data_IF_670683534332
#
_entry.id   IF_670683534332
#
_cell.length_a   1.000
_cell.length_b   1.000
_cell.length_c   1.000
_cell.angle_alpha   90.00
_cell.angle_beta   90.00
_cell.angle_gamma   90.00
#
_symmetry.space_group_name_H-M   'P 1'
#
loop_
_entity.id
_entity.type
_entity.pdbx_description
1 polymer ?
#
# COMPACT_ATOMS: atom_id res chain seq x y z
N UNK A 1 -4.94 74.71 23.09
CA UNK A 1 -4.10 74.49 24.01
C UNK A 1 -4.49 73.23 25.42
N UNK A 2 -3.64 72.99 25.97
CA UNK A 2 -3.96 72.53 27.40
C UNK A 2 -4.69 71.79 28.05
N UNK A 3 -4.55 70.08 27.83
CA UNK A 3 -4.96 69.18 28.80
C UNK A 3 -5.78 69.85 29.99
N UNK A 4 -6.26 68.29 30.33
CA UNK A 4 -6.66 67.86 32.01
C UNK A 4 -8.27 68.54 32.45
N UNK A 5 -8.62 67.29 33.61
CA UNK A 5 -8.90 66.67 34.03
C UNK A 5 -9.72 66.40 35.43
N UNK A 6 -10.82 65.58 35.31
CA UNK A 6 -11.16 64.82 37.09
C UNK A 6 -11.46 65.40 38.07
N UNK A 7 -13.27 65.25 38.68
CA UNK A 7 -13.87 64.21 39.57
C UNK A 7 -13.76 65.05 40.71
N UNK A 8 -15.21 64.52 41.05
CA UNK A 8 -15.61 64.93 42.88
C UNK A 8 -16.99 63.82 42.85
N UNK A 9 -17.41 64.07 43.97
CA UNK A 9 -17.24 63.09 45.19
C UNK A 9 -18.61 63.00 46.22
N UNK A 10 -19.15 62.49 46.55
CA UNK A 10 -19.89 61.97 47.62
C UNK A 10 -19.94 60.24 47.93
N UNK A 11 -20.06 59.52 48.86
CA UNK A 11 -20.45 59.79 50.59
C UNK A 11 -22.25 59.12 50.62
N UNK A 12 -22.66 58.68 51.63
CA UNK A 12 -21.86 57.67 52.47
C UNK A 12 -22.76 56.59 53.24
N UNK A 13 -22.28 56.30 54.16
CA UNK A 13 -22.91 54.57 55.32
C UNK A 13 -23.15 53.55 54.23
N UNK A 14 -22.94 52.17 55.05
CA UNK A 14 -22.56 51.57 56.41
C UNK A 14 -24.00 50.87 57.16
N UNK A 15 -23.89 49.60 57.81
CA UNK A 15 -23.20 48.93 58.43
C UNK A 15 -23.33 47.71 58.79
N UNK A 16 -22.26 46.58 58.80
CA UNK A 16 -22.00 45.47 60.13
C UNK A 16 -23.00 43.97 59.80
N UNK A 17 -22.75 43.03 60.24
CA UNK A 17 -21.51 42.36 61.17
C UNK A 17 -22.05 40.92 61.21
N UNK A 18 -20.13 40.20 61.30
CA UNK A 18 -20.25 39.30 61.98
C UNK A 18 -20.73 37.95 61.56
N UNK A 19 -20.15 36.73 61.72
CA UNK A 19 -19.13 35.99 61.72
C UNK A 19 -19.45 34.77 62.81
N UNK A 20 -18.71 33.27 62.84
CA UNK A 20 -18.19 32.76 64.10
C UNK A 20 -17.52 31.43 63.34
N UNK A 21 -16.98 30.71 63.75
CA UNK A 21 -16.27 29.27 63.31
C UNK A 21 -16.64 28.19 64.87
N UNK A 22 -16.17 26.93 64.65
CA UNK A 22 -15.28 26.06 65.36
C UNK A 22 -14.49 25.21 64.26
N UNK A 23 -13.35 25.03 64.82
CA UNK A 23 -12.06 23.70 64.10
C UNK A 23 -12.20 22.56 64.35
N UNK A 24 -11.74 21.47 64.19
CA UNK A 24 -11.09 20.47 64.47
C UNK A 24 -10.58 19.37 63.41
N UNK A 25 -8.79 19.31 63.62
CA UNK A 25 -7.42 18.24 63.53
C UNK A 25 -7.97 17.07 62.76
N UNK A 26 -7.13 16.82 62.03
CA UNK A 26 -5.60 17.33 62.06
C UNK A 26 -4.58 16.51 60.99
N UNK A 27 -3.42 16.37 61.13
CA UNK A 27 -1.80 16.17 60.91
C UNK A 27 -1.37 15.43 59.69
N UNK A 28 -0.05 15.39 59.33
CA UNK A 28 0.60 14.76 58.16
C UNK A 28 0.97 15.77 56.85
N UNK A 29 2.11 16.55 56.55
CA UNK A 29 3.49 16.33 56.65
C UNK A 29 4.50 15.08 56.66
N UNK A 30 4.74 15.40 55.61
CA UNK A 30 5.87 16.36 54.80
C UNK A 30 6.70 15.92 53.89
N UNK A 31 7.80 16.29 52.91
CA UNK A 31 7.98 17.44 52.68
C UNK A 31 8.41 17.23 51.06
N UNK A 32 9.16 18.56 50.60
CA UNK A 32 10.06 18.73 49.17
C UNK A 32 10.77 18.29 48.98
N UNK A 33 11.78 17.69 47.47
CA UNK A 33 12.92 18.56 47.10
C UNK A 33 13.02 19.19 45.76
N UNK A 34 13.44 19.58 45.27
CA UNK A 34 14.22 19.91 43.75
C UNK A 34 15.26 20.08 43.56
N UNK A 35 15.73 19.84 42.25
CA UNK A 35 17.20 20.38 41.76
C UNK A 35 16.92 19.51 39.83
N UNK A 36 17.17 20.55 39.44
CA UNK A 36 18.04 20.50 37.97
C UNK A 36 19.25 20.80 37.80
N UNK A 37 19.42 19.98 36.33
CA UNK A 37 20.26 20.38 35.00
C UNK A 37 20.62 19.21 33.85
N UNK A 38 20.61 19.94 32.98
CA UNK A 38 21.16 18.93 31.73
C UNK A 38 21.56 18.15 31.22
N UNK A 39 19.93 17.75 30.05
CA UNK A 39 19.83 17.16 29.13
C UNK A 39 21.39 16.37 28.14
N UNK A 40 21.15 15.29 27.28
CA UNK A 40 21.80 15.15 26.13
C UNK A 40 20.64 14.56 25.19
N UNK A 41 20.59 14.90 23.69
CA UNK A 41 19.97 13.76 22.92
C UNK A 41 20.04 12.75 22.82
N UNK A 42 19.33 11.78 22.59
CA UNK A 42 19.82 10.45 21.91
C UNK A 42 19.13 10.04 20.93
N UNK A 43 19.83 10.51 19.62
CA UNK A 43 19.08 9.67 18.30
C UNK A 43 19.15 8.37 18.87
N UNK A 44 18.01 7.68 17.96
CA UNK A 44 17.46 6.53 17.79
C UNK A 44 18.26 6.32 16.40
N UNK A 45 18.60 5.39 16.59
CA UNK A 45 19.28 4.48 14.93
C UNK A 45 18.45 3.73 15.13
N UNK A 46 18.10 3.23 14.06
CA UNK A 46 17.19 2.08 14.43
C UNK A 46 18.10 1.16 12.92
N UNK A 47 18.34 0.34 13.84
CA UNK A 47 19.36 -0.73 13.05
C UNK A 47 18.06 -1.99 12.09
N UNK A 48 18.46 -1.64 11.04
CA UNK A 48 17.49 -2.33 10.21
C UNK A 48 18.66 -3.52 9.02
N UNK A 49 18.91 -4.51 9.80
CA UNK A 49 20.14 -5.33 8.91
C UNK A 49 19.42 -6.01 8.35
N UNK A 50 20.43 -5.60 6.87
CA UNK A 50 19.96 -6.51 5.72
C UNK A 50 20.40 -7.64 5.13
N UNK A 51 20.27 -8.65 5.65
CA UNK A 51 20.72 -10.15 5.31
C UNK A 51 20.98 -10.03 3.51
N UNK A 52 21.99 -9.82 3.06
CA UNK A 52 22.01 -10.04 1.55
C UNK A 52 22.83 -11.61 1.52
N UNK A 53 22.18 -12.41 1.15
CA UNK A 53 22.52 -13.87 0.69
C UNK A 53 22.65 -13.66 -0.57
N UNK A 54 24.20 -14.09 -0.78
CA UNK A 54 25.64 -13.92 -1.85
C UNK A 54 24.41 -14.99 -2.69
N UNK A 55 24.54 -15.04 -3.80
CA UNK A 55 24.89 -16.25 -5.40
C UNK A 55 26.00 -15.79 -5.51
N UNK A 56 26.47 -17.32 -5.66
CA UNK A 56 27.94 -17.49 -6.11
C UNK A 56 27.95 -17.27 -7.61
N UNK A 57 28.98 -16.83 -8.02
CA UNK A 57 29.50 -16.61 -9.99
C UNK A 57 30.70 -17.03 -9.94
N UNK A 58 31.12 -18.34 -10.63
CA UNK A 58 32.00 -19.41 -11.79
C UNK A 58 32.48 -18.34 -12.65
N UNK A 59 33.27 -18.33 -13.63
CA UNK A 59 33.88 -17.23 -14.24
C UNK A 59 33.87 -18.18 -15.90
N UNK A 60 33.57 -16.60 -16.97
CA UNK A 60 33.56 -16.81 -17.93
C UNK A 60 35.21 -16.46 -18.34
N UNK A 61 36.06 -18.05 -18.96
CA UNK A 61 37.18 -17.65 -19.92
C UNK A 61 37.12 -17.36 -20.87
N UNK A 62 37.63 -16.94 -21.78
CA UNK A 62 37.55 -16.82 -23.50
C UNK A 62 38.60 -17.49 -23.82
N UNK A 63 38.16 -18.23 -25.26
CA UNK A 63 39.08 -18.77 -26.43
C UNK A 63 38.47 -18.56 -27.78
N UNK A 64 39.46 -17.42 -28.31
CA UNK A 64 39.09 -17.06 -30.18
C UNK A 64 39.81 -17.95 -30.76
N UNK A 65 37.96 -17.95 -32.15
CA UNK A 65 38.32 -18.57 -33.56
C UNK A 65 36.91 -18.63 -33.64
N UNK A 66 36.50 -17.89 -34.30
CA UNK A 66 37.40 -17.19 -35.61
C UNK A 66 36.65 -16.99 -37.31
N UNK A 67 36.80 -16.00 -38.35
CA UNK A 67 36.67 -16.42 -39.58
C UNK A 67 35.63 -16.73 -40.48
N UNK A 68 34.96 -15.14 -40.98
CA UNK A 68 34.10 -15.05 -42.09
C UNK A 68 33.30 -15.94 -42.81
N UNK A 69 32.56 -15.90 -43.70
CA UNK A 69 31.91 -14.42 -44.52
C UNK A 69 30.83 -14.34 -44.49
N UNK A 70 30.23 -13.19 -45.43
CA UNK A 70 29.45 -12.59 -46.05
C UNK A 70 28.47 -13.54 -46.88
N UNK A 71 27.53 -13.32 -46.82
CA UNK A 71 26.62 -13.49 -48.21
C UNK A 71 24.83 -12.91 -48.27
N UNK A 72 24.74 -11.72 -48.98
CA UNK A 72 22.97 -11.19 -49.38
C UNK A 72 22.88 -12.00 -50.21
N UNK A 73 21.61 -12.17 -50.51
CA UNK A 73 20.60 -12.87 -51.55
C UNK A 73 19.92 -12.15 -51.73
N UNK A 74 19.37 -11.81 -52.79
CA UNK A 74 17.72 -11.06 -52.82
C UNK A 74 16.71 -12.00 -53.89
N UNK A 75 15.15 -11.74 -52.84
CA UNK A 75 14.17 -11.72 -53.89
C UNK A 75 13.39 -12.84 -55.14
N UNK A 76 12.37 -12.33 -54.71
CA UNK A 76 11.58 -13.19 -56.32
C UNK A 76 10.68 -14.94 -56.59
N UNK A 77 9.69 -15.04 -56.15
CA UNK A 77 8.91 -16.53 -56.52
C UNK A 77 7.77 -16.65 -56.24
N UNK A 78 6.82 -15.99 -56.95
CA UNK A 78 5.58 -16.64 -57.04
C UNK A 78 5.05 -17.69 -57.69
N UNK A 79 4.22 -18.62 -57.03
CA UNK A 79 3.30 -18.97 -57.74
C UNK A 79 2.31 -19.63 -56.90
N UNK A 80 0.87 -20.53 -57.40
CA UNK A 80 -0.33 -20.99 -56.38
C UNK A 80 -0.37 -21.88 -56.95
N UNK A 81 -1.00 -23.25 -55.95
CA UNK A 81 -1.51 -24.65 -56.32
C UNK A 81 -1.19 -25.69 -55.90
N UNK A 82 -2.42 -26.32 -55.53
CA UNK A 82 -2.86 -28.24 -55.28
C UNK A 82 -2.06 -28.60 -53.52
N UNK A 83 -2.77 -29.86 -53.58
CA UNK A 83 -3.42 -30.88 -52.78
C UNK A 83 -2.44 -31.81 -51.98
N UNK A 84 -2.14 -31.52 -51.08
CA UNK A 84 -1.76 -32.50 -49.63
C UNK A 84 -0.62 -33.67 -50.22
N UNK A 85 -0.38 -34.26 -48.74
CA UNK A 85 -0.84 -35.74 -48.22
C UNK A 85 -1.08 -35.34 -46.73
N UNK A 86 -2.21 -36.11 -46.15
CA UNK A 86 -2.48 -36.25 -44.54
C UNK A 86 -1.24 -36.93 -43.86
N UNK A 87 -0.32 -36.24 -42.89
CA UNK A 87 0.98 -36.76 -42.22
C UNK A 87 -0.25 -37.59 -41.19
N UNK A 88 0.49 -39.03 -41.52
CA UNK A 88 -0.32 -40.11 -40.77
C UNK A 88 0.51 -39.37 -39.11
N UNK A 89 -0.84 -39.17 -38.15
CA UNK A 89 -0.31 -39.30 -36.35
C UNK A 89 0.08 -40.53 -36.06
N UNK A 90 1.51 -40.52 -35.76
CA UNK A 90 2.44 -41.21 -34.79
C UNK A 90 1.28 -41.49 -33.75
N UNK A 91 1.04 -42.33 -33.06
CA UNK A 91 0.26 -42.62 -31.46
C UNK A 91 1.57 -42.90 -30.90
N UNK A 92 2.29 -42.17 -29.96
CA UNK A 92 2.68 -42.51 -28.79
C UNK A 92 1.84 -43.46 -27.74
N UNK A 93 2.14 -44.51 -27.18
CA UNK A 93 1.22 -45.05 -26.17
C UNK A 93 1.87 -44.39 -25.17
N UNK A 94 0.88 -44.00 -24.22
CA UNK A 94 0.88 -43.28 -22.75
C UNK A 94 1.39 -44.57 -22.10
N UNK A 95 2.50 -44.35 -21.57
CA UNK A 95 3.08 -44.75 -20.24
C UNK A 95 2.43 -43.53 -18.93
N UNK A 96 1.87 -44.26 -17.90
CA UNK A 96 1.46 -43.62 -16.70
C UNK A 96 2.16 -42.49 -16.53
N UNK A 97 1.94 -40.91 -16.00
CA UNK A 97 2.78 -40.05 -14.97
C UNK A 97 2.93 -38.58 -15.53
N UNK A 98 2.39 -38.61 -16.93
CA UNK A 98 2.81 -36.73 -17.57
C UNK A 98 1.34 -36.09 -17.29
N UNK A 99 1.46 -35.53 -15.84
CA UNK A 99 0.64 -34.09 -15.96
C UNK A 99 0.72 -32.99 -17.17
N UNK A 100 0.06 -33.35 -18.16
CA UNK A 100 0.24 -32.53 -19.29
C UNK A 100 -0.63 -31.02 -18.93
N UNK A 101 0.04 -29.60 -18.76
CA UNK A 101 -1.32 -28.80 -18.71
C UNK A 101 -1.73 -28.62 -19.44
N UNK A 102 -2.97 -28.73 -18.94
CA UNK A 102 -4.16 -27.92 -20.26
C UNK A 102 -3.99 -26.46 -21.00
N UNK A 103 -3.78 -26.33 -22.33
CA UNK A 103 -3.98 -25.75 -22.83
C UNK A 103 -4.75 -24.22 -22.36
N UNK A 104 -4.28 -23.30 -21.98
CA UNK A 104 -5.40 -22.11 -21.56
C UNK A 104 -6.76 -21.99 -22.27
N UNK A 105 -7.65 -22.34 -22.34
CA UNK A 105 -8.89 -21.70 -22.12
C UNK A 105 -8.62 -20.19 -21.95
N UNK A 106 -8.37 -19.18 -22.61
CA UNK A 106 -8.31 -17.85 -22.30
C UNK A 106 -9.77 -17.35 -21.46
N UNK A 107 -9.82 -17.58 -20.34
CA UNK A 107 -10.95 -17.23 -19.44
C UNK A 107 -11.08 -15.52 -19.52
N UNK A 108 -11.97 -15.64 -20.29
CA UNK A 108 -12.31 -14.16 -20.20
C UNK A 108 -12.52 -13.50 -19.18
N UNK A 109 -11.31 -12.34 -18.82
CA UNK A 109 -11.31 -11.48 -17.52
C UNK A 109 -12.93 -10.88 -17.11
N UNK A 110 -13.24 -11.29 -15.97
CA UNK A 110 -14.75 -10.98 -15.75
C UNK A 110 -14.67 -9.85 -15.22
N UNK A 111 -14.69 -8.67 -16.60
CA UNK A 111 -15.25 -7.16 -16.73
C UNK A 111 -16.71 -7.15 -16.15
N UNK A 112 -17.15 -6.75 -15.34
CA UNK A 112 -18.42 -5.98 -14.94
C UNK A 112 -19.10 -5.94 -16.20
N UNK A 113 -20.31 -7.09 -16.39
CA UNK A 113 -21.29 -6.91 -17.92
C UNK A 113 -21.48 -5.87 -18.06
N UNK A 114 -20.73 -5.44 -19.29
CA UNK A 114 -21.10 -4.40 -20.65
C UNK A 114 -22.67 -3.70 -20.37
N UNK A 115 -22.95 -3.05 -20.32
CA UNK A 115 -24.38 -2.33 -20.56
C UNK A 115 -24.69 -2.39 -22.06
N UNK A 116 -26.35 -2.03 -22.55
CA UNK A 116 -26.62 -2.07 -23.70
C UNK A 116 -25.61 -0.90 -24.40
N UNK A 117 -25.12 0.08 -24.02
CA UNK A 117 -24.30 1.29 -24.13
C UNK A 117 -23.28 0.87 -24.47
N UNK A 118 -22.50 -0.44 -24.45
CA UNK A 118 -21.16 -0.81 -24.16
C UNK A 118 -20.63 -0.43 -22.80
N UNK A 119 -20.68 0.65 -21.79
CA UNK A 119 -19.97 1.00 -20.94
C UNK A 119 -19.98 -0.35 -19.73
N UNK A 120 -18.56 -0.23 -19.37
CA UNK A 120 -18.65 -1.17 -18.11
C UNK A 120 -19.12 -0.43 -16.75
N UNK A 121 -19.82 -0.94 -15.59
CA UNK A 121 -19.45 -0.14 -14.73
C UNK A 121 -18.63 0.33 -13.75
N UNK A 122 -18.44 1.96 -13.48
CA UNK A 122 -17.08 2.33 -13.36
C UNK A 122 -16.46 3.12 -14.30
N UNK A 123 -17.01 2.86 -15.41
CA UNK A 123 -16.49 3.41 -16.91
C UNK A 123 -16.58 4.85 -16.64
N UNK A 124 -15.38 6.39 -17.12
CA UNK A 124 -16.02 7.38 -17.34
C UNK A 124 -16.84 7.25 -18.34
N UNK A 125 -17.86 8.34 -18.22
CA UNK A 125 -19.08 8.90 -19.70
C UNK A 125 -18.63 10.10 -19.73
N UNK A 126 -18.28 11.39 -19.37
CA UNK A 126 -18.26 12.32 -19.29
C UNK A 126 -17.51 13.06 -18.20
N UNK A 127 -16.36 14.34 -18.59
CA UNK A 127 -15.68 14.91 -18.02
C UNK A 127 -15.85 16.30 -18.30
N UNK A 128 -16.37 17.17 -17.29
CA UNK A 128 -16.42 18.47 -17.10
C UNK A 128 -15.34 18.98 -16.24
N UNK A 129 -15.12 20.17 -16.91
CA UNK A 129 -13.78 21.11 -15.93
C UNK A 129 -13.70 22.51 -16.36
N UNK A 130 -14.20 23.62 -15.39
CA UNK A 130 -13.98 25.10 -15.09
C UNK A 130 -13.25 25.52 -14.00
N UNK A 131 -12.37 26.24 -15.02
CA UNK A 131 -11.26 26.83 -14.23
C UNK A 131 -10.70 26.43 -13.75
N UNK A 132 -10.03 25.11 -14.77
CA UNK A 132 -8.87 24.28 -14.44
C UNK A 132 -7.47 24.08 -14.87
N UNK A 133 -6.68 24.28 -14.00
CA UNK A 133 -4.68 24.59 -14.78
C UNK A 133 -4.95 25.21 -16.17
N UNK A 134 -5.49 24.99 -17.10
CA UNK A 134 -5.16 25.45 -18.53
C UNK A 134 -6.89 26.00 -18.90
N UNK A 135 -7.88 24.83 -18.72
CA UNK A 135 -9.13 25.38 -19.38
C UNK A 135 -10.24 26.12 -18.62
N UNK A 136 -10.34 27.28 -19.51
CA UNK A 136 -11.58 27.96 -18.37
C UNK A 136 -12.61 27.53 -18.29
N UNK A 137 -12.95 26.78 -19.74
CA UNK A 137 -14.14 25.52 -19.45
C UNK A 137 -13.79 24.64 -20.52
N UNK A 138 -13.96 23.14 -20.73
CA UNK A 138 -14.30 22.25 -21.16
C UNK A 138 -14.76 21.22 -20.94
N UNK A 139 -15.60 20.18 -21.62
CA UNK A 139 -16.17 19.00 -21.51
C UNK A 139 -15.52 18.18 -22.63
N UNK A 140 -15.50 16.76 -22.23
CA UNK A 140 -15.39 15.63 -22.51
C UNK A 140 -15.97 14.20 -22.37
N UNK A 141 -16.94 13.53 -23.73
CA UNK A 141 -17.56 12.84 -23.29
C UNK A 141 -16.96 11.36 -23.99
N UNK A 142 -16.29 10.61 -23.47
CA UNK A 142 -15.36 9.06 -23.90
C UNK A 142 -16.13 8.56 -24.29
N UNK A 143 -15.39 7.40 -24.89
CA UNK A 143 -16.45 5.99 -25.68
C UNK A 143 -16.11 5.21 -24.68
N UNK A 144 -16.80 3.71 -24.85
CA UNK A 144 -16.72 2.97 -24.43
C UNK A 144 -15.85 1.92 -24.40
N UNK A 145 -14.58 2.51 -24.88
CA UNK A 145 -13.48 1.85 -24.83
C UNK A 145 -12.34 2.28 -25.33
N UNK A 146 -11.27 2.45 -26.23
CA UNK A 146 -10.25 3.00 -26.50
C UNK A 146 -10.57 4.51 -26.45
N UNK A 147 -9.62 5.26 -25.78
CA UNK A 147 -9.92 6.94 -26.43
C UNK A 147 -8.34 7.38 -26.04
N UNK A 148 -8.43 8.18 -27.17
CA UNK A 148 -6.55 8.65 -27.59
C UNK A 148 -7.13 10.33 -27.46
N UNK A 149 -6.11 10.81 -26.28
CA UNK A 149 -6.22 12.42 -26.22
C UNK A 149 -4.17 12.77 -26.59
N UNK A 150 -4.61 13.79 -27.83
CA UNK A 150 -3.60 14.26 -28.81
C UNK A 150 -3.54 15.58 -28.52
N UNK A 151 -2.18 16.36 -29.00
CA UNK A 151 -2.57 17.91 -29.62
C UNK A 151 -0.38 18.05 -28.80
N UNK A 152 -0.52 19.39 -29.27
CA UNK A 152 0.70 19.75 -29.15
C UNK A 152 1.06 19.99 -27.28
N UNK A 153 2.24 19.89 -26.64
CA UNK A 153 2.93 20.32 -25.88
C UNK A 153 2.16 21.59 -25.27
N UNK A 154 1.78 21.58 -23.66
CA UNK A 154 1.52 23.04 -22.88
C UNK A 154 -0.19 22.38 -23.05
N UNK A 155 -0.45 21.97 -24.08
CA UNK A 155 -2.35 21.56 -24.11
C UNK A 155 -3.19 21.15 -22.87
N UNK A 156 -2.61 21.21 -21.87
CA UNK A 156 -3.37 20.60 -20.67
C UNK A 156 -3.72 19.41 -21.19
N UNK A 157 -2.86 18.33 -22.11
CA UNK A 157 -3.39 16.93 -21.93
C UNK A 157 -3.39 16.18 -20.69
N UNK A 158 -2.05 16.64 -19.77
CA UNK A 158 -1.77 15.69 -18.55
C UNK A 158 -3.18 16.57 -17.50
N UNK A 159 -3.33 17.36 -17.53
CA UNK A 159 -4.41 18.38 -16.65
C UNK A 159 -5.26 17.14 -16.89
N UNK A 160 -5.68 16.64 -17.99
CA UNK A 160 -7.37 16.03 -17.47
C UNK A 160 -6.96 14.55 -16.59
N UNK A 161 -5.35 14.32 -16.80
CA UNK A 161 -5.38 12.53 -15.59
C UNK A 161 -5.53 13.22 -14.26
N UNK A 162 -4.48 14.51 -14.32
CA UNK A 162 -4.86 15.23 -12.73
C UNK A 162 -6.19 15.21 -12.48
N UNK A 163 -7.43 15.78 -13.54
CA UNK A 163 -8.36 15.90 -12.62
C UNK A 163 -9.25 14.98 -12.88
N UNK A 164 -9.17 13.82 -13.24
CA UNK A 164 -9.49 12.42 -12.89
C UNK A 164 -9.22 11.67 -11.76
N UNK A 165 -7.74 12.04 -11.40
CA UNK A 165 -7.66 11.74 -9.83
C UNK A 165 -8.20 12.63 -8.76
N UNK A 166 -7.78 13.85 -8.82
CA UNK A 166 -8.99 14.53 -7.83
C UNK A 166 -9.95 14.97 -7.93
N UNK A 167 -11.16 14.93 -9.04
CA UNK A 167 -12.18 14.63 -9.01
C UNK A 167 -12.83 13.32 -8.07
N UNK A 168 -12.12 12.42 -8.65
CA UNK A 168 -12.37 10.93 -7.97
C UNK A 168 -11.90 10.48 -6.42
N UNK A 169 -11.37 12.00 -5.52
CA UNK A 169 -10.77 12.15 -4.06
C UNK A 169 -9.96 10.95 -4.19
N UNK A 170 -9.07 11.10 -4.94
CA UNK A 170 -7.82 10.41 -4.74
C UNK A 170 -6.41 11.39 -4.58
N UNK A 171 -5.96 11.36 -3.33
CA UNK A 171 -5.06 12.40 -3.17
C UNK A 171 -3.60 12.51 -4.11
N UNK A 172 -3.53 14.09 -4.17
CA UNK A 172 -2.64 14.86 -4.86
C UNK A 172 -0.88 14.11 -5.22
N UNK A 173 -0.39 13.29 -4.39
CA UNK A 173 0.67 12.77 -3.89
C UNK A 173 1.11 11.71 -5.17
N UNK A 174 0.21 11.47 -6.00
CA UNK A 174 0.10 9.98 -6.73
C UNK A 174 0.57 10.72 -8.12
N UNK A 175 0.05 12.16 -8.18
CA UNK A 175 0.20 13.24 -9.42
C UNK A 175 1.91 13.32 -9.55
N UNK A 176 2.54 13.28 -8.49
CA UNK A 176 3.69 13.35 -8.42
C UNK A 176 4.30 14.94 -8.56
N UNK A 177 3.35 16.14 -9.07
CA UNK A 177 3.42 17.69 -9.11
C UNK A 177 3.34 18.56 -7.75
N UNK A 178 2.16 18.95 -7.31
CA UNK A 178 1.65 19.39 -7.10
C UNK A 178 1.24 18.55 -5.39
N UNK A 179 1.44 19.45 -3.96
CA UNK A 179 1.01 18.66 -2.68
C UNK A 179 -0.40 19.48 -2.59
N UNK A 180 -0.86 21.19 -3.03
CA UNK A 180 -2.01 21.54 -2.58
C UNK A 180 -3.00 21.38 -3.52
N UNK A 181 -4.29 21.33 -3.40
CA UNK A 181 -5.23 21.09 -4.59
C UNK A 181 -5.52 22.24 -5.02
N UNK A 182 -5.33 23.54 -4.04
CA UNK A 182 -5.63 24.71 -4.52
C UNK A 182 -4.62 25.45 -5.68
N UNK A 183 -3.33 24.82 -6.11
CA UNK A 183 -2.73 24.70 -7.14
C UNK A 183 -3.16 24.01 -8.34
N UNK A 184 -4.44 23.56 -8.81
CA UNK A 184 -4.44 23.28 -9.72
C UNK A 184 -6.31 23.91 -10.10
N UNK A 185 -6.43 25.03 -9.61
CA UNK A 185 -7.46 26.22 -10.20
C UNK A 185 -5.87 27.26 -10.68
N UNK A 186 -7.27 27.25 -12.16
CA UNK A 186 -6.51 28.29 -12.96
C UNK A 186 -5.90 29.52 -12.75
N UNK A 187 -4.85 29.83 -13.07
CA UNK A 187 -4.35 31.13 -12.71
C UNK A 187 -5.38 32.54 -13.11
N UNK A 188 -5.25 33.45 -11.75
CA UNK A 188 -6.32 34.24 -12.34
C UNK A 188 -7.82 34.40 -12.29
N UNK A 189 -7.91 32.90 -11.23
CA UNK A 189 -9.54 32.62 -11.28
C UNK A 189 -9.60 32.44 -9.76
N UNK A 190 -10.30 32.78 -9.00
CA UNK A 190 -10.64 32.61 -7.42
C UNK A 190 -10.94 30.73 -7.48
N UNK A 191 -11.48 30.39 -7.94
CA UNK A 191 -12.20 29.14 -7.71
C UNK A 191 -12.45 28.43 -8.87
N UNK A 192 -12.92 27.09 -8.95
CA UNK A 192 -12.99 25.93 -10.00
C UNK A 192 -13.46 24.80 -9.75
N UNK A 193 -14.17 23.85 -10.63
CA UNK A 193 -14.62 22.36 -10.47
C UNK A 193 -14.19 21.57 -11.69
N UNK A 194 -13.72 20.47 -10.97
CA UNK A 194 -13.70 18.98 -11.68
C UNK A 194 -15.53 18.43 -11.91
N UNK A 195 -16.25 18.12 -12.72
CA UNK A 195 -16.96 16.93 -12.61
C UNK A 195 -16.73 15.86 -13.31
N UNK A 196 -17.01 14.88 -12.91
CA UNK A 196 -16.79 13.65 -13.68
C UNK A 196 -18.25 12.64 -13.52
N UNK A 197 -19.10 12.05 -14.91
CA UNK A 197 -19.81 11.04 -14.47
C UNK A 197 -19.30 9.68 -14.94
N UNK A 198 -19.63 8.85 -14.10
CA UNK A 198 -19.58 7.01 -13.77
C UNK A 198 -20.70 6.63 -14.08
N UNK A 199 -20.26 5.59 -15.28
CA UNK A 199 -21.47 4.53 -15.76
C UNK A 199 -21.78 4.05 -13.94
N UNK A 200 -23.28 3.81 -13.94
CA UNK A 200 -23.81 2.97 -12.50
C UNK A 200 -24.15 1.37 -13.54
N UNK A 201 -24.30 0.54 -12.58
CA UNK A 201 -24.96 -0.89 -12.80
C UNK A 201 -26.25 -0.97 -13.44
N UNK A 202 -26.44 -1.87 -14.28
CA UNK A 202 -27.67 -1.70 -15.23
C UNK A 202 -28.90 -1.45 -14.32
N UNK A 203 -29.81 -0.30 -14.52
CA UNK A 203 -31.11 -0.12 -13.91
C UNK A 203 -30.50 1.31 -12.73
N UNK A 204 -29.46 1.14 -12.36
CA UNK A 204 -29.23 2.33 -11.28
C UNK A 204 -28.42 3.88 -12.69
N UNK A 205 -28.85 4.58 -11.57
CA UNK A 205 -28.68 6.43 -12.56
C UNK A 205 -27.26 6.66 -12.09
N UNK A 206 -26.45 6.78 -13.30
CA UNK A 206 -24.82 7.47 -13.05
C UNK A 206 -24.65 8.18 -12.04
N UNK A 207 -23.11 8.18 -11.43
CA UNK A 207 -22.64 8.83 -10.73
C UNK A 207 -22.42 10.46 -11.22
N UNK A 208 -22.46 11.15 -11.17
CA UNK A 208 -21.90 12.44 -11.43
C UNK A 208 -21.13 13.13 -10.07
N UNK A 209 -19.94 13.07 -9.85
CA UNK A 209 -19.00 13.26 -8.74
C UNK A 209 -18.82 15.03 -9.17
N UNK A 210 -18.93 15.72 -8.15
CA UNK A 210 -18.39 17.18 -9.04
C UNK A 210 -17.21 17.45 -7.64
N UNK A 211 -16.08 18.06 -7.64
CA UNK A 211 -15.40 18.79 -6.87
C UNK A 211 -15.23 20.11 -7.54
N UNK A 212 -15.55 21.01 -6.01
CA UNK A 212 -15.71 22.37 -6.42
C UNK A 212 -14.16 22.33 -5.55
N UNK A 213 -13.28 23.40 -6.36
CA UNK A 213 -11.99 23.76 -5.78
C UNK A 213 -11.93 25.38 -5.49
N UNK A 214 -12.14 26.03 -4.45
CA UNK A 214 -11.82 27.29 -4.24
C UNK A 214 -9.96 27.61 -3.71
N UNK A 215 -9.35 28.43 -4.40
CA UNK A 215 -7.97 28.88 -4.43
C UNK A 215 -7.71 30.00 -3.38
N UNK A 216 -8.64 30.93 -3.02
CA UNK A 216 -9.43 31.84 -2.22
C UNK A 216 -9.34 31.40 -0.81
N UNK A 217 -9.60 30.25 -0.74
CA UNK A 217 -9.69 29.59 0.76
C UNK A 217 -9.13 28.23 1.07
N UNK A 218 -8.20 28.01 -0.07
CA UNK A 218 -7.71 26.27 -0.10
C UNK A 218 -8.72 25.61 0.63
N UNK A 219 -9.40 25.17 -0.12
CA UNK A 219 -10.65 24.29 0.25
C UNK A 219 -11.17 23.82 -0.76
N UNK A 220 -11.76 22.46 -0.77
CA UNK A 220 -12.61 22.01 -1.82
C UNK A 220 -14.04 20.78 -1.09
N UNK A 221 -15.00 21.16 -1.82
CA UNK A 221 -16.50 20.91 -1.50
C UNK A 221 -16.63 19.58 -2.18
N UNK A 222 -17.63 18.44 -1.97
CA UNK A 222 -17.88 17.49 -3.14
C UNK A 222 -19.42 17.94 -3.16
N UNK A 223 -19.99 17.33 -3.80
CA UNK A 223 -21.69 17.06 -4.11
C UNK A 223 -20.96 16.16 -5.28
N UNK A 224 -22.04 15.13 -5.06
CA UNK A 224 -22.72 13.26 -5.50
C UNK A 224 -24.23 13.63 -6.14
N UNK A 225 -24.46 13.90 -7.44
CA UNK A 225 -25.71 13.80 -7.89
C UNK A 225 -26.66 15.43 -7.69
N UNK A 226 -25.42 16.28 -7.16
CA UNK A 226 -26.19 17.54 -7.26
C UNK A 226 -26.16 17.59 -5.18
N UNK A 227 -26.27 17.17 -4.54
CA UNK A 227 -26.27 16.84 -3.37
C UNK A 227 -25.24 16.97 -2.61
N UNK A 228 -24.75 17.87 -1.93
CA UNK A 228 -23.25 17.90 -0.89
C UNK A 228 -23.30 16.38 0.02
N UNK A 229 -21.77 15.90 -0.42
CA UNK A 229 -21.29 14.50 0.27
C UNK A 229 -19.75 14.49 0.90
N UNK A 230 -19.29 13.51 1.52
CA UNK A 230 -18.06 13.67 2.02
C UNK A 230 -17.24 13.15 0.95
N UNK A 231 -15.69 13.02 1.20
CA UNK A 231 -14.61 12.50 0.53
C UNK A 231 -14.82 10.88 0.51
N UNK A 232 -15.06 10.85 1.79
CA UNK A 232 -15.22 9.20 2.64
C UNK A 232 -16.85 8.53 1.93
N UNK A 233 -17.88 9.29 1.49
CA UNK A 233 -18.78 8.71 0.29
C UNK A 233 -18.41 8.54 -0.56
N UNK A 234 -17.12 9.46 -1.30
CA UNK A 234 -16.93 9.09 -2.62
C UNK A 234 -16.11 8.02 -2.57
N UNK A 235 -15.30 7.78 -1.93
CA UNK A 235 -13.96 7.02 -2.01
C UNK A 235 -14.50 5.89 -1.87
N UNK A 236 -16.19 5.29 -0.91
CA UNK A 236 -16.79 4.16 -0.60
C UNK A 236 -17.20 3.77 -1.75
N UNK A 237 -18.26 5.20 -3.15
CA UNK A 237 -18.32 4.70 -4.26
C UNK A 237 -17.35 4.08 -5.39
N UNK A 238 -16.01 4.74 -5.16
CA UNK A 238 -15.31 4.26 -5.99
C UNK A 238 -14.95 2.79 -5.87
N UNK A 239 -14.68 2.50 -4.60
CA UNK A 239 -14.35 0.85 -3.98
C UNK A 239 -15.56 0.39 -4.90
N UNK A 240 -16.87 0.70 -4.29
CA UNK A 240 -18.00 -0.41 -5.01
C UNK A 240 -17.96 -0.64 -6.49
N UNK A 241 -17.32 0.60 -7.44
CA UNK A 241 -16.99 0.42 -8.83
C UNK A 241 -15.70 -0.16 -8.99
N UNK A 242 -15.27 -0.72 -8.16
CA UNK A 242 -14.03 -0.97 -8.43
C UNK A 242 -12.75 -0.15 -9.33
N UNK A 243 -13.18 1.06 -8.67
CA UNK A 243 -12.60 2.34 -9.40
C UNK A 243 -11.35 2.44 -8.88
N UNK A 244 -10.02 2.19 -9.47
CA UNK A 244 -8.49 1.83 -8.94
C UNK A 244 -7.69 2.86 -9.29
N UNK A 245 -7.57 4.15 -8.67
CA UNK A 245 -6.33 5.12 -9.44
C UNK A 245 -5.29 5.41 -8.47
N UNK A 246 -5.15 5.32 -7.32
CA UNK A 246 -4.02 4.60 -6.45
C UNK A 246 -3.49 3.29 -6.45
N UNK A 247 -3.52 3.29 -7.90
CA UNK A 247 -2.50 1.92 -8.76
C UNK A 247 -2.01 1.70 -9.88
N UNK A 248 -0.58 2.12 -10.09
CA UNK A 248 0.14 2.18 -10.99
C UNK A 248 -0.47 1.64 -12.09
N UNK A 249 -0.50 0.52 -12.20
CA UNK A 249 -1.12 -0.51 -13.25
C UNK A 249 -1.94 -0.27 -13.74
N UNK A 250 -3.49 0.13 -13.19
CA UNK A 250 -4.65 0.90 -13.66
C UNK A 250 -4.37 2.71 -14.08
N UNK A 251 -3.85 2.79 -13.61
CA UNK A 251 -3.31 4.89 -13.90
C UNK A 251 -2.01 4.98 -13.35
N UNK A 252 -1.10 5.30 -14.26
CA UNK A 252 0.00 5.84 -14.73
C UNK A 252 0.02 7.20 -15.40
N UNK A 253 0.10 8.39 -14.07
CA UNK A 253 0.60 9.07 -14.16
C UNK A 253 2.20 9.95 -15.06
N UNK A 254 2.18 10.88 -15.96
CA UNK A 254 3.16 11.20 -16.62
C UNK A 254 4.75 10.49 -15.49
N UNK A 255 4.63 11.45 -14.29
CA UNK A 255 5.58 11.94 -13.70
C UNK A 255 5.72 10.55 -12.60
N UNK A 256 5.39 9.47 -12.74
CA UNK A 256 5.35 8.57 -12.04
C UNK A 256 5.32 7.18 -12.51
N UNK A 257 5.92 7.52 -14.10
CA UNK A 257 6.74 6.46 -15.32
C UNK A 257 8.11 5.57 -14.58
N UNK A 258 8.65 6.44 -13.91
CA UNK A 258 10.20 6.17 -13.30
C UNK A 258 9.98 4.66 -12.26
N UNK A 259 9.02 5.69 -11.48
CA UNK A 259 8.67 4.81 -10.06
C UNK A 259 8.15 3.45 -10.22
N UNK A 260 6.87 3.28 -11.63
CA UNK A 260 6.51 2.07 -11.43
C UNK A 260 7.99 0.97 -12.64
N UNK A 261 8.52 1.67 -13.54
CA UNK A 261 9.37 0.97 -14.00
C UNK A 261 10.66 0.66 -12.96
N UNK A 262 10.39 1.07 -11.78
CA UNK A 262 11.58 0.39 -10.31
C UNK A 262 11.11 -0.20 -9.50
N UNK A 263 9.60 -0.62 -9.78
CA UNK A 263 8.72 -1.95 -8.71
C UNK A 263 9.34 -3.28 -8.91
N UNK A 264 9.64 -3.72 -7.59
CA UNK A 264 10.18 -5.17 -7.86
C UNK A 264 9.19 -6.13 -8.15
N UNK A 265 9.75 -7.07 -8.67
CA UNK A 265 8.62 -8.13 -9.29
C UNK A 265 7.35 -8.71 -8.06
N UNK A 266 8.03 -8.46 -6.72
CA UNK A 266 7.14 -8.65 -6.04
C UNK A 266 6.00 -7.88 -5.42
N UNK A 267 6.38 -6.24 -5.90
CA UNK A 267 5.31 -5.07 -5.58
C UNK A 267 4.29 -5.29 -7.25
N UNK A 268 5.36 -5.67 -8.36
CA UNK A 268 4.05 -5.22 -9.52
C UNK A 268 3.35 -6.50 -9.29
N UNK A 269 3.57 -7.61 -8.54
CA UNK A 269 2.69 -8.88 -8.36
C UNK A 269 1.34 -8.42 -7.40
N UNK A 270 2.25 -7.61 -6.47
CA UNK A 270 1.02 -7.38 -5.22
C UNK A 270 -0.27 -6.37 -6.19
N UNK A 271 0.34 -5.34 -6.64
CA UNK A 271 -0.40 -3.94 -7.48
C UNK A 271 -1.37 -4.66 -8.66
N UNK A 272 -0.60 -5.21 -9.29
CA UNK A 272 -1.43 -6.29 -10.03
C UNK A 272 -2.51 -6.91 -9.49
N UNK A 273 -2.65 -8.10 -8.47
CA UNK A 273 -3.47 -8.61 -8.13
C UNK A 273 -4.60 -7.75 -7.02
N UNK A 274 -4.19 -6.82 -6.64
CA UNK A 274 -5.03 -5.49 -6.80
C UNK A 274 -5.71 -4.72 -7.52
N UNK A 275 -5.46 -4.63 -8.67
CA UNK A 275 -6.08 -3.99 -10.00
C UNK A 275 -7.08 -4.86 -10.50
N UNK A 276 -6.63 -6.49 -11.01
CA UNK A 276 -6.88 -7.27 -11.77
C UNK A 276 -7.10 -8.52 -11.41
N UNK A 277 -6.73 -8.82 -10.36
CA UNK A 277 -7.02 -10.08 -9.29
C UNK A 277 -8.77 -10.21 -8.11
N UNK A 278 -8.98 -11.30 -7.83
CA UNK A 278 -9.88 -11.41 -7.27
C UNK A 278 -10.03 -10.26 -6.04
N UNK A 279 -11.34 -9.71 -5.48
CA UNK A 279 -11.24 -9.31 -4.12
C UNK A 279 -10.58 -9.83 -3.05
N UNK A 280 -10.69 -11.11 -3.25
CA UNK A 280 -10.43 -11.62 -1.70
C UNK A 280 -8.33 -12.26 -2.10
N UNK A 281 -8.02 -12.46 -3.14
CA UNK A 281 -6.86 -12.63 -4.01
C UNK A 281 -5.95 -12.04 -2.86
N UNK A 282 -5.76 -10.34 -2.46
CA UNK A 282 -5.03 -9.95 -1.75
C UNK A 282 -5.00 -10.15 -0.13
N UNK A 283 -6.16 -10.37 0.20
CA UNK A 283 -6.38 -10.75 1.30
C UNK A 283 -5.65 -12.11 1.83
N UNK A 284 -5.92 -13.12 0.85
CA UNK A 284 -5.60 -14.40 0.65
C UNK A 284 -3.94 -14.86 0.88
N UNK A 285 -3.49 -13.68 -0.12
CA UNK A 285 -1.72 -13.54 -0.08
C UNK A 285 -1.20 -12.69 1.52
N UNK A 286 -2.10 -11.97 1.75
CA UNK A 286 -1.47 -11.28 3.37
C UNK A 286 -1.81 -12.51 3.91
N UNK A 287 -2.62 -13.30 4.30
CA UNK A 287 -3.07 -14.14 5.21
C UNK A 287 -1.84 -15.26 5.33
N UNK A 288 -1.71 -15.98 3.94
CA UNK A 288 -0.63 -16.65 3.31
C UNK A 288 1.00 -16.03 4.05
N UNK A 289 1.07 -15.32 4.14
CA UNK A 289 2.24 -14.33 4.39
C UNK A 289 2.17 -14.34 6.07
N UNK A 290 1.05 -13.80 6.62
CA UNK A 290 1.33 -13.90 8.35
C UNK A 290 1.53 -15.56 8.48
N UNK A 291 0.70 -16.44 8.38
CA UNK A 291 0.90 -17.91 8.55
C UNK A 291 2.35 -18.31 8.27
N UNK A 292 2.54 -17.39 6.88
CA UNK A 292 4.48 -18.05 7.02
C UNK A 292 5.43 -17.83 7.81
N UNK A 293 5.56 -16.40 8.63
CA UNK A 293 6.20 -15.66 9.44
C UNK A 293 5.31 -16.37 10.55
N UNK A 294 4.78 -16.87 11.04
CA UNK A 294 4.00 -17.84 11.98
C UNK A 294 5.04 -18.70 12.30
N UNK A 295 4.34 -19.52 11.49
CA UNK A 295 5.27 -20.94 11.16
C UNK A 295 6.97 -20.83 11.10
N UNK A 296 7.59 -19.61 10.69
CA UNK A 296 9.15 -19.61 11.04
C UNK A 296 9.58 -19.47 12.18
N UNK A 297 8.77 -18.59 12.86
CA UNK A 297 8.92 -18.05 14.33
C UNK A 297 8.48 -19.57 15.34
N UNK A 298 7.29 -20.67 14.64
CA UNK A 298 7.20 -21.53 15.86
C UNK A 298 8.36 -22.97 15.20
N UNK A 299 9.02 -23.03 13.70
CA UNK A 299 10.48 -23.65 13.52
C UNK A 299 11.33 -22.93 14.33
N UNK A 300 11.35 -22.10 14.88
CA UNK A 300 12.62 -21.36 15.43
C UNK A 300 12.74 -22.03 16.67
N UNK A 301 11.75 -21.56 17.33
CA UNK A 301 11.37 -21.68 18.58
C UNK A 301 11.10 -23.82 19.04
N UNK A 302 10.68 -24.59 17.82
CA UNK A 302 11.01 -25.88 17.91
C UNK A 302 12.51 -26.09 18.02
N UNK A 303 13.30 -25.75 16.80
CA UNK A 303 14.62 -26.10 17.25
C UNK A 303 15.30 -25.68 18.84
N UNK A 304 15.28 -24.63 19.16
CA UNK A 304 15.62 -23.80 20.25
C UNK A 304 15.08 -24.82 21.16
N UNK A 305 13.68 -25.13 21.77
CA UNK A 305 13.17 -26.39 22.69
C UNK A 305 13.79 -27.77 22.45
N UNK A 306 14.34 -27.94 21.17
CA UNK A 306 15.34 -29.46 20.87
C UNK A 306 16.67 -29.38 21.39
N UNK A 307 17.23 -28.38 21.32
CA UNK A 307 18.37 -28.14 21.66
C UNK A 307 18.52 -27.82 23.13
N UNK A 308 17.86 -27.51 23.76
CA UNK A 308 17.55 -27.18 25.24
C UNK A 308 17.61 -28.71 25.78
N UNK A 309 16.57 -28.98 24.95
CA UNK A 309 16.16 -30.79 25.49
C UNK A 309 17.79 -31.82 24.96
N UNK A 310 18.19 -31.35 24.58
CA UNK A 310 19.25 -32.46 24.22
C UNK A 310 20.28 -31.78 25.38
N UNK A 311 20.37 -31.02 25.70
CA UNK A 311 21.34 -30.83 26.90
C UNK A 311 21.07 -30.78 28.47
N UNK A 312 19.51 -30.88 28.15
CA UNK A 312 18.93 -31.54 29.72
C UNK A 312 19.53 -33.11 29.64
N UNK A 313 18.68 -33.47 28.52
CA UNK A 313 19.05 -34.75 28.52
C UNK A 313 20.31 -35.35 28.71
N UNK A 314 21.63 -35.02 28.45
CA UNK A 314 23.32 -35.11 28.68
C UNK A 314 23.29 -34.61 29.61
N UNK A 315 22.78 -33.64 30.58
CA UNK A 315 23.13 -33.14 32.20
C UNK A 315 22.47 -34.18 32.86
N UNK A 316 21.08 -34.70 32.51
CA UNK A 316 20.37 -35.72 33.09
C UNK A 316 21.29 -36.67 33.35
N UNK A 317 21.87 -37.20 32.14
CA UNK A 317 22.57 -38.62 32.12
C UNK A 317 23.81 -38.55 32.77
N UNK A 318 24.87 -37.41 32.83
CA UNK A 318 25.64 -36.94 33.63
C UNK A 318 25.50 -37.07 35.29
N UNK A 319 24.42 -36.34 35.61
CA UNK A 319 24.09 -36.62 37.08
C UNK A 319 23.85 -38.20 37.78
N UNK A 320 22.80 -38.92 36.92
CA UNK A 320 22.86 -40.34 37.04
C UNK A 320 24.14 -41.27 37.22
N UNK A 321 25.28 -40.80 36.57
CA UNK A 321 26.38 -41.44 36.62
C UNK A 321 27.19 -40.86 38.00
N UNK A 322 26.50 -39.89 38.42
CA UNK A 322 27.23 -39.03 39.36
C UNK A 322 26.77 -39.69 40.52
N UNK A 323 25.31 -40.17 40.93
CA UNK A 323 24.35 -40.72 41.60
C UNK A 323 24.98 -42.42 41.70
N UNK A 324 25.13 -42.64 40.50
CA UNK A 324 25.13 -44.33 40.55
C UNK A 324 26.81 -45.04 41.55
N UNK A 325 27.90 -43.45 40.68
CA UNK A 325 29.14 -43.91 41.49
C UNK A 325 29.03 -43.35 42.70
N UNK A 326 27.85 -42.43 43.59
CA UNK A 326 28.12 -42.22 45.01
C UNK A 326 27.33 -43.71 45.49
N UNK A 327 26.62 -43.74 45.02
CA UNK A 327 25.75 -45.48 45.73
C UNK A 327 26.20 -46.18 45.75
N UNK A 328 27.37 -46.68 44.53
CA UNK A 328 28.36 -47.66 44.71
C UNK A 328 29.61 -47.54 45.63
N UNK A 329 30.14 -45.96 46.05
CA UNK A 329 30.81 -45.94 47.50
C UNK A 329 29.93 -45.98 48.53
N UNK A 330 28.91 -45.86 48.20
CA UNK A 330 28.14 -45.85 49.87
C UNK A 330 27.99 -47.40 50.63
N UNK A 331 28.03 -48.31 49.84
CA UNK A 331 27.97 -49.21 49.65
C UNK A 331 29.46 -49.72 50.02
N UNK A 332 30.10 -49.99 49.20
CA UNK A 332 31.66 -50.08 49.70
C UNK A 332 32.38 -49.66 51.24
N UNK A 333 31.89 -48.12 51.93
CA UNK A 333 31.85 -48.03 53.21
C UNK A 333 30.88 -48.50 53.90
N UNK A 334 30.04 -49.04 53.72
CA UNK A 334 29.16 -49.96 54.68
C UNK A 334 29.58 -51.55 54.83
N UNK A 335 29.88 -51.67 53.32
CA UNK A 335 31.18 -53.35 53.78
C UNK A 335 31.81 -53.15 54.13
N UNK A 336 32.98 -52.46 54.38
CA UNK A 336 34.50 -52.00 55.02
C UNK A 336 33.88 -51.91 56.93
N UNK A 337 32.50 -51.02 57.05
CA UNK A 337 32.26 -50.81 58.06
C UNK A 337 31.84 -52.21 58.89
N UNK A 338 31.21 -53.33 58.39
CA UNK A 338 30.62 -54.74 58.53
C UNK A 338 31.43 -55.32 58.69
N UNK A 339 33.05 -55.11 58.18
CA UNK A 339 34.09 -56.05 58.23
C UNK A 339 35.14 -55.58 59.29
N UNK A 340 34.74 -54.10 60.05
CA UNK A 340 35.38 -53.92 60.95
C UNK A 340 35.08 -53.99 62.21
N UNK A 341 33.81 -54.53 62.70
CA UNK A 341 33.15 -54.64 63.87
C UNK A 341 33.18 -56.26 64.15
#
# INVERSE_FOLDING_TARGET
MTRRTRATITEDDDSLKENVDVNTQGNGVNVKQENAKKGKARRVESDEEEDEAQVPSQPNDGGENGIDQDAEGEEVGDEEGEETPRRRKRARVNSVGASVPSSPKREQVQTLPRGDDGYIPGSIVRIQLQNFVTYDWVEFCPGPYLNMIFGPNGTGKSSISCAICLGLNWPPSILGRASEISSFVKNDKEAGYIEIELKAPKGERNLVIRRNISAKTRSSTFTLNGQQTTGKDISNRMAKLNVQIGNLCSFLPQDKVSEFAQMTPQQLLRETQRAAGDPNLTMWHNTLITAGKELKSVQERVKEEQESLRVMEERNAQLEREVARYQERLKIEREAWLISS
#
